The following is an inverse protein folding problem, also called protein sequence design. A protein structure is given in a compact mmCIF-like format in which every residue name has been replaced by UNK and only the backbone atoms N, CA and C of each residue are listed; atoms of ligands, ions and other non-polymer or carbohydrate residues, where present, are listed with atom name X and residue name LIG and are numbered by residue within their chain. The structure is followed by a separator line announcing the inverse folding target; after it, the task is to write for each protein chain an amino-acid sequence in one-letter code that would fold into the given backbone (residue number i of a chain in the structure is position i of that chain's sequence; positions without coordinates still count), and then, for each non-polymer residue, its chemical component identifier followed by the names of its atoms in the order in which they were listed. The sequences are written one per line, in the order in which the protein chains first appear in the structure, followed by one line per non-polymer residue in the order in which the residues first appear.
data_IF_833562077005
#
_entry.id   IF_833562077005
#
_cell.length_a   1.000
_cell.length_b   1.000
_cell.length_c   1.000
_cell.angle_alpha   90.00
_cell.angle_beta   90.00
_cell.angle_gamma   90.00
#
_symmetry.space_group_name_H-M   'P 1'
#
loop_
_entity.id
_entity.type
_entity.pdbx_description
1 polymer ?
#
# COMPACT_ATOMS: atom_id res chain seq x y z
N UNK A 1 8.74 -5.83 35.53
CA UNK A 1 8.35 -6.83 35.53
C UNK A 1 8.21 -6.61 33.84
N UNK A 2 8.61 -8.26 33.32
CA UNK A 2 7.72 -8.50 32.05
C UNK A 2 6.62 -9.28 31.99
N UNK A 3 5.98 -8.75 31.13
CA UNK A 3 4.23 -9.44 31.63
C UNK A 3 4.61 -10.08 29.84
N UNK A 4 4.36 -11.52 29.70
CA UNK A 4 4.06 -12.17 28.68
C UNK A 4 2.60 -12.04 28.60
N UNK A 5 1.70 -11.39 27.47
CA UNK A 5 0.54 -11.78 26.90
C UNK A 5 0.36 -12.65 25.80
N UNK A 6 -0.17 -13.88 25.76
CA UNK A 6 -0.47 -14.77 24.14
C UNK A 6 -1.52 -13.96 23.81
N UNK A 7 -1.53 -13.12 22.32
CA UNK A 7 -2.78 -12.90 21.61
C UNK A 7 -2.94 -14.23 20.86
N UNK A 8 -4.02 -15.11 20.36
CA UNK A 8 -4.89 -15.40 19.23
C UNK A 8 -4.98 -14.67 18.33
N UNK A 9 -4.94 -15.02 17.22
CA UNK A 9 -5.09 -14.94 15.89
C UNK A 9 -7.03 -14.45 16.17
N UNK A 10 -7.68 -14.98 16.83
CA UNK A 10 -8.81 -14.53 17.03
C UNK A 10 -9.56 -13.26 17.72
N UNK A 11 -8.69 -13.09 18.60
CA UNK A 11 -8.59 -12.03 19.64
C UNK A 11 -7.97 -10.88 18.91
N UNK A 12 -6.93 -11.29 18.04
CA UNK A 12 -6.61 -10.08 17.03
C UNK A 12 -7.54 -9.53 16.17
N UNK A 13 -8.22 -10.43 15.62
CA UNK A 13 -9.31 -10.25 14.51
C UNK A 13 -10.38 -9.38 15.12
N UNK A 14 -11.11 -10.06 16.24
CA UNK A 14 -11.65 -8.88 16.98
C UNK A 14 -11.78 -7.62 16.88
N UNK A 15 -10.01 -7.46 17.56
CA UNK A 15 -9.20 -5.21 17.55
C UNK A 15 -9.83 -4.99 16.08
N UNK A 16 -8.94 -5.54 15.65
CA UNK A 16 -8.58 -5.00 14.06
C UNK A 16 -9.62 -4.84 12.92
N UNK A 17 -10.32 -6.01 13.02
CA UNK A 17 -11.43 -6.80 11.80
C UNK A 17 -12.51 -5.53 11.65
N UNK A 18 -13.03 -4.53 12.66
CA UNK A 18 -13.64 -3.46 12.41
C UNK A 18 -13.29 -2.18 11.54
N UNK A 19 -11.67 -1.99 11.98
CA UNK A 19 -11.11 -1.46 11.39
C UNK A 19 -10.85 -1.60 9.74
N UNK A 20 -10.59 -2.87 9.53
CA UNK A 20 -10.44 -3.33 7.91
C UNK A 20 -11.80 -3.53 7.27
N UNK A 21 -12.79 -3.57 8.03
CA UNK A 21 -14.19 -3.83 7.26
C UNK A 21 -14.59 -2.34 7.15
N UNK A 22 -14.31 -0.68 7.68
CA UNK A 22 -14.87 0.15 7.41
C UNK A 22 -13.56 0.40 5.92
N UNK A 23 -12.47 0.33 6.08
CA UNK A 23 -11.37 0.49 4.75
C UNK A 23 -12.44 -0.35 3.18
N UNK A 24 -12.90 -1.49 3.50
CA UNK A 24 -13.35 -2.53 2.66
C UNK A 24 -14.05 -1.95 2.00
N UNK A 25 -15.79 -1.35 3.06
CA UNK A 25 -16.60 -1.08 2.43
C UNK A 25 -16.68 0.23 1.88
N UNK A 26 -15.32 1.10 1.98
CA UNK A 26 -14.82 2.42 1.32
C UNK A 26 -14.66 1.90 -0.37
N UNK A 27 -13.78 1.02 -0.10
CA UNK A 27 -13.43 0.09 -1.65
C UNK A 27 -14.93 0.00 -2.13
N UNK A 28 -15.51 -0.73 -1.48
CA UNK A 28 -17.24 -1.42 -2.37
C UNK A 28 -17.96 -0.21 -2.67
N UNK A 29 -18.16 0.88 -1.83
CA UNK A 29 -18.42 2.14 -2.22
C UNK A 29 -18.03 2.75 -3.75
N UNK A 30 -16.88 2.57 -4.05
CA UNK A 30 -16.13 2.81 -4.64
C UNK A 30 -16.39 2.53 -5.32
N UNK A 31 -16.60 1.05 -6.20
CA UNK A 31 -16.78 0.50 -6.82
C UNK A 31 -18.13 0.20 -7.55
N UNK A 32 -19.06 0.28 -6.69
CA UNK A 32 -20.58 0.59 -6.61
C UNK A 32 -20.87 1.80 -7.63
N UNK A 33 -20.19 2.99 -6.98
CA UNK A 33 -20.30 4.71 -7.77
C UNK A 33 -19.61 4.38 -9.35
N UNK A 34 -18.72 3.31 -9.51
CA UNK A 34 -18.04 3.52 -10.78
C UNK A 34 -19.04 2.07 -12.16
N UNK A 35 -19.80 1.46 -10.92
CA UNK A 35 -20.69 0.30 -11.62
C UNK A 35 -20.06 -0.73 -11.89
N UNK A 36 -18.47 -0.88 -11.32
CA UNK A 36 -17.64 -1.90 -11.27
C UNK A 36 -17.88 -3.07 -10.33
N UNK A 37 -17.49 -4.11 -10.73
CA UNK A 37 -17.29 -5.49 -9.65
C UNK A 37 -16.06 -5.68 -9.11
N UNK A 38 -16.07 -6.59 -8.49
CA UNK A 38 -14.32 -6.90 -8.24
C UNK A 38 -14.02 -8.24 -9.40
N UNK A 39 -14.72 -8.38 -10.23
CA UNK A 39 -14.20 -9.50 -11.24
C UNK A 39 -13.35 -8.17 -12.58
N UNK A 40 -14.14 -7.08 -11.93
CA UNK A 40 -13.83 -6.58 -13.78
C UNK A 40 -12.55 -5.82 -13.13
N UNK A 41 -11.53 -5.75 -12.26
CA UNK A 41 -10.32 -5.58 -11.04
C UNK A 41 -9.28 -6.06 -11.84
N UNK A 42 -8.43 -6.09 -12.66
CA UNK A 42 -7.16 -6.96 -13.32
C UNK A 42 -6.47 -7.12 -11.91
N UNK A 43 -6.41 -6.59 -11.24
CA UNK A 43 -4.98 -6.53 -9.67
C UNK A 43 -5.75 -5.61 -8.74
N UNK A 44 -5.41 -5.50 -7.22
CA UNK A 44 -5.19 -4.90 -6.82
C UNK A 44 -3.85 -5.19 -5.95
N UNK A 45 -3.25 -4.12 -6.03
CA UNK A 45 -2.08 -3.55 -5.41
C UNK A 45 -2.12 -2.88 -3.73
N UNK A 46 -1.52 -3.21 -3.17
CA UNK A 46 -1.30 -2.57 -1.94
C UNK A 46 -0.54 -2.17 -1.60
N UNK A 47 -0.43 -0.56 -0.95
CA UNK A 47 0.19 0.76 -0.33
C UNK A 47 0.18 0.76 1.01
N UNK A 48 1.15 0.75 1.63
CA UNK A 48 1.79 0.74 3.35
C UNK A 48 1.32 -0.63 4.13
N UNK A 49 2.34 -0.22 5.18
CA UNK A 49 2.77 -0.92 6.37
C UNK A 49 1.63 -1.80 6.74
N UNK A 50 0.11 -0.96 7.17
CA UNK A 50 -1.08 -1.91 7.64
C UNK A 50 -1.49 -3.06 6.47
N UNK A 51 -1.06 -2.91 5.50
CA UNK A 51 -1.67 -3.80 3.77
C UNK A 51 -0.46 -5.18 4.16
N UNK A 52 0.35 -5.34 4.81
CA UNK A 52 1.23 -6.45 5.06
C UNK A 52 0.34 -7.50 6.23
N UNK A 53 -0.63 -7.15 6.29
CA UNK A 53 -1.59 -7.95 7.68
C UNK A 53 -2.47 -9.19 6.63
N UNK A 54 -2.08 -10.19 6.94
CA UNK A 54 -2.42 -11.34 6.59
C UNK A 54 -4.15 -11.27 7.11
N UNK A 55 -4.71 -10.80 7.78
CA UNK A 55 -6.07 -10.97 8.42
C UNK A 55 -6.76 -9.99 6.89
N UNK A 56 -6.39 -8.52 6.61
CA UNK A 56 -6.64 -7.30 5.76
C UNK A 56 -6.40 -7.96 4.50
N UNK A 57 -5.56 -8.87 4.06
CA UNK A 57 -5.17 -9.61 2.65
C UNK A 57 -6.54 -10.42 2.73
N UNK A 58 -7.07 -11.60 3.57
CA UNK A 58 -7.99 -12.44 3.48
C UNK A 58 -9.06 -11.84 3.55
N UNK A 59 -9.46 -10.73 3.92
CA UNK A 59 -10.88 -10.05 4.17
C UNK A 59 -11.51 -9.49 2.56
N UNK A 60 -9.84 -8.53 1.72
CA UNK A 60 -10.07 -8.16 1.05
C UNK A 60 -10.69 -9.69 -0.11
N UNK A 61 -9.39 -10.75 -0.64
CA UNK A 61 -9.84 -11.51 -1.22
C UNK A 61 -11.42 -12.14 -1.16
N UNK A 62 -11.91 -12.24 0.16
CA UNK A 62 -13.11 -12.53 0.22
C UNK A 62 -14.60 -12.04 -0.06
N UNK A 63 -13.98 -10.29 0.36
CA UNK A 63 -15.02 -9.64 -0.24
C UNK A 63 -15.05 -8.26 -1.43
N UNK A 64 -13.60 -8.18 -2.15
CA UNK A 64 -13.62 -7.40 -3.13
C UNK A 64 -13.71 -8.32 -4.53
N UNK A 65 -11.70 -9.11 -4.51
CA UNK A 65 -11.05 -9.80 -5.82
C UNK A 65 -10.00 -10.74 -4.77
N UNK A 66 -10.01 -11.74 -5.26
CA UNK A 66 -9.17 -12.43 -5.75
C UNK A 66 -7.65 -12.35 -6.22
N UNK A 67 -7.96 -11.20 -6.90
CA UNK A 67 -6.12 -11.03 -7.55
C UNK A 67 -5.39 -9.98 -7.15
N UNK A 68 -4.92 -9.96 -5.38
CA UNK A 68 -4.67 -9.55 -4.71
C UNK A 68 -2.79 -9.45 -4.87
N UNK A 69 -2.31 -8.15 -5.64
CA UNK A 69 -0.63 -8.45 -6.41
C UNK A 69 0.32 -7.71 -4.90
N UNK A 70 0.79 -8.68 -4.96
CA UNK A 70 2.07 -8.76 -3.74
C UNK A 70 3.28 -8.60 -4.36
N UNK A 71 3.70 -8.76 -5.19
CA UNK A 71 5.10 -8.65 -6.30
C UNK A 71 5.59 -7.14 -6.07
N UNK A 72 5.07 -6.06 -5.81
CA UNK A 72 5.01 -4.93 -5.53
C UNK A 72 5.58 -4.63 -3.25
N UNK A 73 6.87 -4.28 -3.22
CA UNK A 73 6.80 -4.31 -1.58
C UNK A 73 5.68 -2.83 -1.19
N UNK A 74 4.99 -3.00 -0.32
CA UNK A 74 3.89 -2.08 0.36
C UNK A 74 4.70 -0.74 0.77
N UNK A 75 6.16 -1.31 1.79
CA UNK A 75 6.43 -0.32 1.98
C UNK A 75 7.09 1.21 0.99
N UNK A 76 7.23 0.26 0.04
CA UNK A 76 8.24 1.28 -0.99
C UNK A 76 8.03 1.71 -2.26
N UNK A 77 6.41 1.43 -2.34
CA UNK A 77 5.64 1.12 -3.68
C UNK A 77 5.51 2.93 -3.96
N UNK A 78 5.57 3.80 -2.95
CA UNK A 78 5.06 4.98 -3.21
C UNK A 78 6.51 6.09 -3.35
N UNK A 79 7.25 5.43 -2.59
CA UNK A 79 8.73 6.32 -3.55
C UNK A 79 9.45 5.74 -4.18
N UNK A 80 9.28 4.57 -4.78
CA UNK A 80 9.99 4.18 -5.92
C UNK A 80 9.02 4.66 -7.21
N UNK A 81 7.71 4.72 -7.16
CA UNK A 81 7.11 6.00 -7.81
C UNK A 81 6.90 6.92 -8.23
N UNK A 82 7.51 7.75 -7.23
CA UNK A 82 7.60 9.25 -7.15
C UNK A 82 9.09 9.30 -7.95
N UNK A 83 9.98 8.29 -7.16
CA UNK A 83 11.25 8.90 -7.88
C UNK A 83 11.53 8.16 -9.67
N UNK A 84 10.58 6.98 -9.80
CA UNK A 84 10.47 6.43 -11.24
C UNK A 84 9.56 8.37 -11.93
N UNK A 85 8.85 8.81 -11.23
CA UNK A 85 8.22 9.85 -12.20
C UNK A 85 9.20 11.05 -12.11
N UNK A 86 9.58 11.25 -10.83
CA UNK A 86 10.67 12.28 -11.11
C UNK A 86 11.72 12.74 -12.08
N UNK A 87 12.26 11.16 -12.41
CA UNK A 87 13.38 10.35 -13.82
C UNK A 87 12.82 11.43 -15.11
N UNK A 88 11.35 11.20 -15.10
CA UNK A 88 11.25 11.69 -16.34
C UNK A 88 10.50 13.24 -16.79
N UNK A 89 10.86 13.85 -15.48
CA UNK A 89 10.73 15.32 -15.54
C UNK A 89 11.89 15.76 -15.68
N UNK A 90 12.24 16.77 -17.11
CA UNK A 90 12.86 18.07 -16.74
C UNK A 90 13.24 18.86 -15.71
N UNK A 91 14.06 19.24 -15.06
CA UNK A 91 14.35 20.02 -14.15
C UNK A 91 15.29 21.49 -14.78
N UNK A 92 14.34 22.08 -14.72
CA UNK A 92 14.51 23.71 -15.26
C UNK A 92 16.38 23.84 -14.56
N UNK A 93 17.33 24.33 -15.94
CA UNK A 93 18.48 24.71 -15.33
C UNK A 93 18.72 25.61 -14.41
N UNK A 94 17.74 26.77 -13.92
CA UNK A 94 17.99 27.47 -13.05
C UNK A 94 17.71 26.54 -11.65
N UNK A 95 17.21 25.63 -11.30
CA UNK A 95 16.84 25.00 -9.99
C UNK A 95 17.45 23.82 -9.93
N UNK A 96 18.64 23.88 -10.74
CA UNK A 96 20.06 22.94 -10.62
C UNK A 96 21.15 23.16 -9.80
N UNK A 97 20.54 23.17 -8.69
CA UNK A 97 22.00 23.59 -7.68
C UNK A 97 22.75 22.30 -7.81
N UNK A 98 23.93 21.86 -8.43
CA UNK A 98 24.70 21.64 -8.83
C UNK A 98 25.82 21.86 -7.37
N UNK A 99 25.94 20.65 -6.42
CA UNK A 99 26.95 20.92 -5.42
C UNK A 99 28.29 20.51 -6.06
N UNK A 100 29.13 21.54 -6.62
CA UNK A 100 30.71 21.52 -7.42
C UNK A 100 31.69 21.14 -6.14
N UNK A 101 31.51 21.17 -5.38
CA UNK A 101 32.21 21.47 -3.86
C UNK A 101 32.74 20.10 -3.92
N UNK A 102 32.00 19.14 -4.18
CA UNK A 102 32.17 17.26 -3.84
C UNK A 102 32.44 16.36 -5.03
N UNK A 103 32.66 17.41 -6.12
CA UNK A 103 33.52 16.85 -7.54
C UNK A 103 34.80 16.63 -7.64
N UNK A 104 35.20 15.70 -6.56
CA UNK A 104 36.52 15.33 -6.95
C UNK A 104 36.12 13.53 -6.14
N UNK A 105 36.07 12.69 -7.14
CA UNK A 105 35.83 11.53 -7.33
C UNK A 105 36.85 11.54 -8.86
N UNK A 106 37.90 11.52 -9.21
CA UNK A 106 38.87 11.06 -10.52
C UNK A 106 38.97 9.38 -9.79
#
# INVERSE_FOLDING_TARGET
MQVDLTISLDQYEKVCGPLFQKAIDICKQLLERNKLSGSDLSSIVLVGGPTFSQTLRRMLKEQISSRIDTTVDPMTAVAKGAALFASTKNIPNELQKRDTSKAQLT
#
